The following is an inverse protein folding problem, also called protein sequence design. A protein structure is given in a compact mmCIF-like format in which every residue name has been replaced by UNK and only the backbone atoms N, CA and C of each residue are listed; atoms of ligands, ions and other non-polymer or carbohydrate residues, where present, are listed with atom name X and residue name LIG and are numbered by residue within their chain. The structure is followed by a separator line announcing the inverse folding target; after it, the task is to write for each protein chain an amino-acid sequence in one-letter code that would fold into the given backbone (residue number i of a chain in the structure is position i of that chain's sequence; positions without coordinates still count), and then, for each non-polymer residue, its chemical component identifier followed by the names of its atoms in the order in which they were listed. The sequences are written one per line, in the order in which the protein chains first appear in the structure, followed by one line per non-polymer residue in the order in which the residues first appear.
data_IF_559380881702
#
_entry.id   IF_559380881702
#
_cell.length_a   1.000
_cell.length_b   1.000
_cell.length_c   1.000
_cell.angle_alpha   90.00
_cell.angle_beta   90.00
_cell.angle_gamma   90.00
#
_symmetry.space_group_name_H-M   'P 1'
#
loop_
_entity.id
_entity.type
_entity.pdbx_description
1 polymer ?
#
# COMPACT_ATOMS: atom_id res chain seq x y z
N UNK A 1 -6.90 -24.92 -9.62
CA UNK A 1 -5.61 -24.29 -11.08
C UNK A 1 -6.24 -25.48 -12.25
N UNK A 2 -5.33 -26.88 -12.02
CA UNK A 2 -5.72 -27.84 -13.04
C UNK A 2 -6.94 -27.94 -14.16
N UNK A 3 -8.13 -27.92 -13.43
CA UNK A 3 -9.36 -27.75 -13.79
C UNK A 3 -9.13 -26.95 -15.03
N UNK A 4 -9.22 -25.55 -14.21
CA UNK A 4 -9.37 -24.23 -15.17
C UNK A 4 -8.47 -24.16 -16.15
N UNK A 5 -7.49 -25.08 -16.03
CA UNK A 5 -6.54 -24.76 -17.27
C UNK A 5 -6.79 -25.86 -18.35
N UNK A 6 -7.68 -26.79 -18.23
CA UNK A 6 -8.45 -27.47 -19.15
C UNK A 6 -9.18 -26.60 -19.77
N UNK A 7 -10.29 -26.23 -18.62
CA UNK A 7 -11.56 -25.12 -19.29
C UNK A 7 -10.76 -24.05 -20.41
N UNK A 8 -10.08 -23.76 -19.97
CA UNK A 8 -9.05 -22.67 -20.91
C UNK A 8 -9.04 -22.61 -22.77
N UNK A 9 -8.61 -24.09 -22.77
CA UNK A 9 -9.20 -24.28 -24.25
C UNK A 9 -9.97 -24.54 -24.51
N UNK A 10 -10.92 -25.17 -23.72
CA UNK A 10 -12.55 -24.94 -24.30
C UNK A 10 -13.45 -24.18 -23.97
N UNK A 11 -12.72 -22.93 -23.90
CA UNK A 11 -13.41 -21.34 -23.54
C UNK A 11 -14.28 -20.83 -22.29
N UNK A 12 -14.32 -22.52 -21.49
CA UNK A 12 -15.06 -22.15 -20.31
C UNK A 12 -14.96 -21.88 -18.89
N UNK A 13 -13.31 -21.67 -18.80
CA UNK A 13 -12.95 -21.03 -17.49
C UNK A 13 -13.25 -20.07 -16.97
N UNK A 14 -13.30 -20.01 -15.49
CA UNK A 14 -13.32 -19.15 -14.65
C UNK A 14 -12.56 -18.60 -14.19
N UNK A 15 -12.08 -17.08 -14.84
CA UNK A 15 -11.23 -16.62 -13.93
C UNK A 15 -11.03 -17.09 -12.44
N UNK A 16 -9.57 -16.64 -12.06
CA UNK A 16 -9.15 -17.11 -10.62
C UNK A 16 -8.63 -15.71 -9.61
N UNK A 17 -9.27 -16.18 -8.05
CA UNK A 17 -8.55 -14.71 -7.17
C UNK A 17 -7.74 -15.58 -6.51
N UNK A 18 -6.80 -15.93 -5.84
CA UNK A 18 -6.00 -16.67 -5.40
C UNK A 18 -5.22 -15.67 -4.20
N UNK A 19 -5.72 -15.80 -2.60
CA UNK A 19 -5.56 -15.47 -1.69
C UNK A 19 -5.11 -16.23 -0.56
N UNK A 20 -4.55 -15.66 0.94
CA UNK A 20 -3.67 -16.01 1.75
C UNK A 20 -2.76 -15.20 2.10
N UNK A 21 -2.20 -15.44 3.34
CA UNK A 21 -0.70 -14.77 4.03
C UNK A 21 0.40 -14.93 3.45
N UNK A 22 1.51 -14.08 3.71
CA UNK A 22 2.96 -13.87 2.86
C UNK A 22 3.52 -14.99 3.41
N UNK A 23 4.28 -15.59 2.29
CA UNK A 23 5.23 -16.78 2.55
C UNK A 23 4.28 -17.92 1.99
N UNK A 24 2.92 -18.02 2.27
CA UNK A 24 1.99 -19.48 1.64
C UNK A 24 2.16 -20.13 0.33
N UNK A 25 3.03 -19.17 -0.39
CA UNK A 25 3.24 -19.99 -1.82
C UNK A 25 2.27 -19.97 -3.14
N UNK A 26 1.78 -18.82 -2.76
CA UNK A 26 0.54 -17.90 -3.87
C UNK A 26 1.32 -17.82 -5.22
N UNK A 27 2.37 -17.23 -5.05
CA UNK A 27 3.77 -16.59 -6.39
C UNK A 27 3.59 -18.38 -7.00
N UNK A 28 4.00 -19.15 -6.01
CA UNK A 28 4.74 -20.41 -6.33
C UNK A 28 3.49 -21.14 -7.37
N UNK A 29 2.66 -20.93 -6.71
CA UNK A 29 1.16 -21.87 -7.36
C UNK A 29 0.95 -21.28 -8.70
N UNK A 30 0.90 -19.66 -8.62
CA UNK A 30 0.72 -18.90 -10.42
C UNK A 30 1.54 -19.24 -11.18
N UNK A 31 3.20 -19.63 -10.61
CA UNK A 31 4.34 -19.92 -11.90
C UNK A 31 4.12 -21.46 -12.35
N UNK A 32 3.66 -22.28 -11.17
CA UNK A 32 3.20 -23.52 -11.80
C UNK A 32 1.95 -23.46 -12.39
N UNK A 33 1.19 -22.77 -12.63
CA UNK A 33 0.01 -22.65 -13.33
C UNK A 33 0.52 -22.02 -14.73
N UNK A 34 1.23 -20.91 -14.67
CA UNK A 34 1.50 -20.61 -15.78
C UNK A 34 2.75 -20.91 -16.82
N UNK A 35 3.39 -21.71 -16.18
CA UNK A 35 4.45 -22.62 -16.95
C UNK A 35 3.53 -24.46 -17.33
N UNK A 36 2.42 -24.53 -16.60
CA UNK A 36 1.97 -25.76 -17.25
C UNK A 36 0.73 -25.56 -18.56
N UNK A 37 0.43 -23.87 -18.43
CA UNK A 37 -0.61 -23.97 -19.47
C UNK A 37 0.51 -23.68 -21.00
N UNK A 38 0.06 -24.45 -21.62
CA UNK A 38 0.59 -24.61 -23.59
C UNK A 38 -0.12 -23.46 -23.95
N UNK A 39 -0.44 -21.95 -23.62
CA UNK A 39 -1.66 -21.32 -24.48
C UNK A 39 0.07 -19.80 -24.64
N UNK A 40 0.07 -19.79 -26.45
CA UNK A 40 1.11 -18.88 -26.49
C UNK A 40 0.76 -17.31 -26.22
N UNK A 41 -0.56 -16.91 -25.68
CA UNK A 41 -0.98 -15.69 -25.84
C UNK A 41 -1.08 -15.30 -24.47
N UNK A 42 0.09 -15.86 -23.14
CA UNK A 42 -0.08 -15.51 -21.72
C UNK A 42 0.87 -14.59 -21.35
N UNK A 43 0.98 -13.93 -20.42
CA UNK A 43 1.42 -12.82 -19.21
C UNK A 43 1.57 -12.89 -18.32
N UNK A 44 2.80 -12.93 -17.84
CA UNK A 44 2.45 -12.60 -16.01
C UNK A 44 3.22 -11.53 -15.85
N UNK A 45 2.55 -10.48 -14.68
CA UNK A 45 2.82 -9.12 -14.73
C UNK A 45 2.77 -9.04 -13.09
N UNK A 46 3.39 -8.17 -12.30
CA UNK A 46 2.85 -7.77 -11.26
C UNK A 46 2.40 -6.66 -11.40
N UNK A 47 1.02 -6.48 -10.37
CA UNK A 47 0.01 -5.80 -10.70
C UNK A 47 0.35 -4.10 -10.43
N UNK A 48 1.33 -3.47 -9.97
CA UNK A 48 1.21 -2.26 -9.58
C UNK A 48 2.37 -2.20 -11.13
N UNK A 49 3.13 -2.81 -11.59
CA UNK A 49 4.01 -2.47 -13.06
C UNK A 49 3.35 -1.94 -14.02
N UNK A 50 2.19 -3.27 -14.06
CA UNK A 50 1.18 -2.53 -15.03
C UNK A 50 0.64 -1.75 -14.67
N UNK A 51 -0.13 -1.51 -13.80
CA UNK A 51 -1.04 -0.52 -13.43
C UNK A 51 -0.56 1.32 -13.51
N UNK A 52 0.96 1.13 -13.33
CA UNK A 52 1.78 2.27 -13.84
C UNK A 52 1.95 2.40 -15.02
N UNK A 53 2.33 1.51 -15.46
CA UNK A 53 1.84 1.69 -17.34
C UNK A 53 0.64 2.01 -18.12
N UNK A 54 -0.38 1.58 -17.32
CA UNK A 54 -1.75 2.32 -17.64
C UNK A 54 -1.89 3.87 -17.37
N UNK A 55 -1.46 4.03 -16.31
CA UNK A 55 -1.71 5.55 -15.74
C UNK A 55 -1.12 6.07 -16.84
N UNK A 56 0.10 5.55 -16.88
CA UNK A 56 1.08 6.51 -18.26
C UNK A 56 0.37 6.43 -19.56
N UNK A 57 0.21 5.14 -19.99
CA UNK A 57 -1.11 4.91 -21.16
C UNK A 57 -2.06 5.87 -21.53
N UNK A 58 -2.82 6.09 -20.61
CA UNK A 58 -4.24 6.96 -20.26
C UNK A 58 -3.49 8.46 -20.23
N UNK A 59 -2.49 8.80 -20.19
CA UNK A 59 -2.22 10.13 -20.17
C UNK A 59 -1.64 10.02 -21.74
N UNK A 60 -1.03 9.63 -22.50
CA UNK A 60 -1.11 9.74 -23.61
C UNK A 60 -1.85 9.33 -24.08
N UNK A 61 -2.99 9.21 -24.16
CA UNK A 61 -4.09 8.95 -24.93
C UNK A 61 -5.57 9.80 -24.70
N UNK A 62 -5.04 10.47 -23.67
CA UNK A 62 -6.36 11.36 -22.69
C UNK A 62 -7.09 12.11 -24.09
N UNK A 63 -6.45 12.50 -25.19
CA UNK A 63 -7.39 12.91 -26.33
C UNK A 63 -8.28 12.41 -27.05
N UNK A 64 -8.13 11.03 -26.58
CA UNK A 64 -9.48 9.85 -27.20
C UNK A 64 -10.33 9.71 -26.12
N UNK A 65 -11.47 9.41 -26.53
CA UNK A 65 -12.81 9.24 -25.81
C UNK A 65 -12.95 8.11 -24.96
N UNK A 66 -12.14 6.89 -25.27
CA UNK A 66 -11.97 5.74 -24.25
C UNK A 66 -9.87 5.86 -24.31
N UNK A 67 -9.40 6.57 -23.49
CA UNK A 67 -8.24 6.88 -23.29
C UNK A 67 -7.72 5.23 -22.36
N UNK A 68 -8.89 4.65 -21.82
CA UNK A 68 -8.29 3.43 -20.82
C UNK A 68 -8.51 2.02 -22.07
N UNK A 69 -9.24 2.13 -23.14
CA UNK A 69 -9.56 0.98 -23.93
C UNK A 69 -8.10 0.97 -24.82
N UNK A 70 -7.95 2.18 -25.26
CA UNK A 70 -6.87 2.67 -26.30
C UNK A 70 -5.40 1.68 -25.65
N UNK A 71 -5.30 2.18 -24.31
CA UNK A 71 -4.37 2.03 -23.57
C UNK A 71 -3.75 0.48 -23.43
N UNK A 72 -5.08 0.02 -23.18
CA UNK A 72 -5.35 -1.52 -22.65
C UNK A 72 -5.04 -2.24 -24.12
N UNK A 73 -5.83 -1.68 -25.35
CA UNK A 73 -5.41 -2.69 -26.90
C UNK A 73 -3.75 -2.46 -27.39
N UNK A 74 -3.10 -1.66 -26.43
CA UNK A 74 -1.30 -1.45 -26.72
C UNK A 74 -1.11 -2.43 -25.77
N UNK A 75 -1.30 -1.99 -24.45
CA UNK A 75 -0.73 -2.98 -23.46
C UNK A 75 -0.73 -4.54 -23.83
N UNK A 76 -2.06 -4.82 -23.98
CA UNK A 76 -2.86 -6.69 -24.05
C UNK A 76 -2.73 -7.04 -25.06
N UNK A 77 -2.32 -6.42 -26.51
CA UNK A 77 -2.13 -6.53 -27.64
C UNK A 77 -2.28 -8.74 -27.95
N UNK A 78 -2.88 -8.99 -27.88
CA UNK A 78 -2.93 -10.20 -28.51
C UNK A 78 -3.48 -11.34 -27.11
N UNK A 79 -3.36 -10.37 -25.97
CA UNK A 79 -3.42 -11.64 -24.95
C UNK A 79 -4.73 -11.90 -24.72
N UNK A 80 -4.49 -13.47 -24.28
CA UNK A 80 -5.60 -13.96 -23.21
C UNK A 80 -5.52 -14.61 -22.54
N UNK A 81 -4.64 -14.85 -21.96
CA UNK A 81 -4.52 -15.21 -20.55
C UNK A 81 -3.44 -14.22 -19.55
N UNK A 82 -3.89 -13.80 -18.50
CA UNK A 82 -3.04 -12.67 -17.88
C UNK A 82 -3.09 -12.98 -16.20
N UNK A 83 -2.01 -13.37 -15.58
CA UNK A 83 -1.69 -13.76 -14.69
C UNK A 83 -0.89 -12.43 -13.60
N UNK A 84 -1.74 -12.00 -12.82
CA UNK A 84 -1.00 -10.59 -11.73
C UNK A 84 -0.33 -11.19 -10.55
N UNK A 85 0.96 -11.45 -10.55
CA UNK A 85 1.27 -11.32 -9.24
C UNK A 85 0.92 -10.12 -7.90
N UNK A 86 0.92 -10.23 -7.05
CA UNK A 86 1.02 -9.12 -6.07
C UNK A 86 -0.22 -8.05 -5.90
N UNK A 87 -1.48 -8.36 -6.10
CA UNK A 87 -2.37 -7.10 -5.79
C UNK A 87 -3.11 -7.03 -4.88
N UNK A 88 -2.10 -5.87 -4.79
CA UNK A 88 -2.37 -5.31 -3.47
C UNK A 88 -2.96 -3.45 -3.99
N UNK A 89 -4.01 -3.08 -3.48
CA UNK A 89 -4.48 -1.44 -3.43
C UNK A 89 -4.39 -0.87 -2.30
N UNK A 90 -3.56 0.10 -2.28
CA UNK A 90 -3.11 1.16 -1.12
C UNK A 90 -3.36 2.47 -1.72
N UNK A 91 -3.93 2.77 -2.87
CA UNK A 91 -4.53 4.23 -2.90
C UNK A 91 -5.71 4.22 -3.27
N UNK A 92 -6.66 4.93 -2.75
CA UNK A 92 -8.17 5.27 -2.98
C UNK A 92 -8.42 5.93 -4.27
N UNK A 93 -7.61 6.89 -4.70
CA UNK A 93 -7.78 8.12 -6.39
C UNK A 93 -7.82 6.75 -7.47
N UNK A 94 -7.47 5.27 -7.41
CA UNK A 94 -7.42 4.71 -8.27
C UNK A 94 -8.62 3.52 -8.27
N UNK A 95 -9.65 3.58 -7.08
CA UNK A 95 -10.81 2.47 -7.81
C UNK A 95 -11.42 2.26 -8.63
N UNK A 96 -11.92 3.47 -9.17
CA UNK A 96 -12.57 4.06 -10.55
C UNK A 96 -11.19 3.24 -11.69
N UNK A 97 -10.48 3.92 -11.87
CA UNK A 97 -9.94 2.95 -12.92
C UNK A 97 -9.53 1.57 -12.51
N UNK A 98 -9.12 0.95 -11.52
CA UNK A 98 -9.14 -0.84 -11.73
C UNK A 98 -10.77 -1.26 -11.89
N UNK A 99 -11.82 -0.45 -11.52
CA UNK A 99 -13.26 -0.86 -11.70
C UNK A 99 -12.69 -1.04 -13.45
N UNK A 100 -13.10 -0.04 -14.14
CA UNK A 100 -12.81 0.22 -15.60
C UNK A 100 -11.65 -1.00 -16.17
N UNK A 101 -10.69 -1.50 -15.78
CA UNK A 101 -9.60 -2.02 -16.09
C UNK A 101 -10.43 -3.84 -15.83
N UNK A 102 -11.05 -4.24 -14.70
CA UNK A 102 -11.41 -5.08 -15.01
C UNK A 102 -12.68 -5.63 -15.44
N UNK A 103 -13.47 -4.64 -15.83
CA UNK A 103 -14.57 -4.70 -16.95
C UNK A 103 -14.20 -4.64 -18.05
N UNK A 104 -13.21 -4.06 -19.05
CA UNK A 104 -12.31 -3.83 -19.94
C UNK A 104 -12.00 -5.37 -20.49
N UNK A 105 -10.90 -6.21 -19.14
CA UNK A 105 -10.43 -7.77 -19.48
C UNK A 105 -11.75 -8.20 -19.39
N UNK A 106 -12.89 -8.51 -18.82
CA UNK A 106 -13.21 -9.11 -19.11
C UNK A 106 -14.67 -9.45 -19.89
N UNK A 107 -14.72 -8.04 -20.26
CA UNK A 107 -15.43 -7.63 -22.26
C UNK A 107 -14.65 -8.51 -22.91
N UNK A 108 -13.14 -8.22 -23.29
CA UNK A 108 -12.47 -9.05 -24.00
C UNK A 108 -12.21 -10.39 -23.57
N UNK A 109 -12.76 -10.90 -23.09
CA UNK A 109 -12.82 -11.99 -22.32
C UNK A 109 -11.14 -12.87 -22.26
N UNK A 110 -10.76 -12.01 -21.55
CA UNK A 110 -9.41 -11.99 -20.95
C UNK A 110 -9.04 -12.91 -19.65
N UNK A 111 -8.70 -14.46 -19.82
CA UNK A 111 -8.63 -15.26 -18.43
C UNK A 111 -7.80 -14.64 -17.37
N UNK A 112 -8.32 -13.94 -16.56
CA UNK A 112 -7.81 -13.19 -15.56
C UNK A 112 -7.35 -14.42 -14.19
N UNK A 113 -5.49 -14.43 -13.76
CA UNK A 113 -5.33 -15.22 -12.60
C UNK A 113 -4.49 -14.17 -11.26
N UNK A 114 -4.78 -14.08 -10.30
CA UNK A 114 -4.97 -12.90 -9.71
C UNK A 114 -4.45 -13.20 -8.57
N UNK A 115 -3.29 -12.85 -7.64
CA UNK A 115 -2.41 -13.54 -6.39
C UNK A 115 -2.92 -11.94 -4.94
N UNK A 116 -3.29 -12.15 -4.02
CA UNK A 116 -2.73 -11.44 -3.25
C UNK A 116 -2.88 -11.81 -1.70
N UNK A 117 -2.71 -11.32 -0.97
CA UNK A 117 -2.64 -11.52 0.53
C UNK A 117 -3.99 -11.45 1.07
N UNK A 118 -4.57 -10.65 0.59
CA UNK A 118 -6.12 -10.30 1.45
C UNK A 118 -6.91 -11.04 0.67
N UNK A 119 -8.05 -10.78 1.22
CA UNK A 119 -9.32 -11.95 0.21
C UNK A 119 -10.21 -10.30 0.01
N UNK A 120 -10.42 -10.37 -1.10
CA UNK A 120 -11.67 -9.83 -1.63
C UNK A 120 -12.37 -8.64 -1.09
N UNK A 121 -12.80 -9.00 0.25
CA UNK A 121 -13.94 -7.87 1.39
C UNK A 121 -12.57 -7.26 2.04
N UNK A 122 -11.13 -7.99 2.17
CA UNK A 122 -10.19 -7.40 3.24
C UNK A 122 -9.22 -6.13 1.66
N UNK A 123 -9.79 -6.23 0.84
CA UNK A 123 -8.75 -5.20 -0.41
C UNK A 123 -9.64 -3.42 0.30
N UNK A 124 -8.63 -2.82 0.21
CA UNK A 124 -8.64 -1.77 0.75
C UNK A 124 -9.64 -1.05 1.31
N UNK A 125 -9.36 -1.71 3.03
CA UNK A 125 -10.25 -1.77 4.54
C UNK A 125 -10.32 -0.83 4.85
N UNK A 126 -9.66 0.47 4.45
CA UNK A 126 -10.67 1.85 4.76
C UNK A 126 -12.01 2.28 4.72
N UNK A 127 -12.35 2.24 5.52
CA UNK A 127 -14.39 1.88 5.96
C UNK A 127 -15.37 3.58 5.06
N UNK A 128 -14.36 4.68 4.52
CA UNK A 128 -14.55 5.84 3.65
C UNK A 128 -15.02 5.28 2.66
N UNK A 129 -13.75 4.56 2.10
CA UNK A 129 -13.32 4.62 0.46
C UNK A 129 -13.74 2.89 0.22
N UNK A 130 -13.85 2.18 1.19
CA UNK A 130 -14.14 1.11 0.72
C UNK A 130 -15.14 0.67 -0.53
N UNK A 131 -16.85 1.43 0.11
CA UNK A 131 -17.33 1.44 -0.47
C UNK A 131 -17.13 1.73 -2.45
N UNK A 132 -16.04 2.37 -2.37
CA UNK A 132 -15.92 2.97 -3.70
C UNK A 132 -15.34 1.77 -4.07
N UNK A 133 -14.45 1.06 -3.37
CA UNK A 133 -13.91 -0.27 -3.99
C UNK A 133 -15.07 -1.17 -4.09
N UNK A 134 -16.31 -1.09 -3.59
CA UNK A 134 -16.79 -2.16 -3.27
C UNK A 134 -17.33 -3.08 -5.16
N UNK A 135 -17.31 -1.95 -6.16
CA UNK A 135 -17.62 -2.04 -7.46
C UNK A 135 -16.51 -3.26 -8.11
N UNK A 136 -15.28 -2.65 -7.62
CA UNK A 136 -13.97 -3.89 -8.10
C UNK A 136 -14.31 -5.63 -6.88
N UNK A 137 -14.74 -5.44 -5.69
CA UNK A 137 -15.11 -6.59 -4.57
C UNK A 137 -16.45 -7.25 -5.93
N UNK A 138 -17.07 -6.42 -6.29
CA UNK A 138 -18.27 -7.02 -6.63
C UNK A 138 -17.80 -8.07 -8.35
N UNK A 139 -17.08 -7.17 -9.27
CA UNK A 139 -16.48 -7.68 -10.08
C UNK A 139 -16.04 -9.11 -9.98
N UNK A 140 -14.64 -9.30 -8.90
CA UNK A 140 -14.25 -9.78 -8.34
C UNK A 140 -14.66 -11.03 -8.07
N UNK A 141 -16.01 -11.39 -7.36
CA UNK A 141 -16.94 -12.43 -6.45
C UNK A 141 -17.59 -12.98 -8.04
N UNK A 142 -18.09 -11.65 -9.13
CA UNK A 142 -19.27 -11.80 -10.01
C UNK A 142 -18.48 -12.97 -11.03
N UNK A 143 -17.33 -12.59 -11.43
CA UNK A 143 -16.36 -13.22 -12.72
C UNK A 143 -15.15 -13.94 -12.50
N UNK A 144 -15.13 -14.41 -11.10
CA UNK A 144 -13.42 -15.03 -11.09
C UNK A 144 -13.79 -15.82 -9.30
N UNK A 145 -13.52 -17.31 -9.42
CA UNK A 145 -13.57 -17.89 -8.41
C UNK A 145 -12.08 -17.54 -7.51
N UNK A 146 -12.88 -17.00 -6.34
CA UNK A 146 -11.89 -16.98 -5.05
C UNK A 146 -11.51 -18.34 -4.27
N UNK A 147 -10.32 -18.41 -4.33
CA UNK A 147 -9.77 -19.25 -3.44
C UNK A 147 -8.73 -19.17 -2.40
N UNK A 148 -8.87 -19.73 -1.38
CA UNK A 148 -8.13 -19.49 -0.07
C UNK A 148 -6.87 -20.46 -0.33
N UNK A 149 -5.68 -20.23 -0.10
CA UNK A 149 -4.42 -20.72 0.04
C UNK A 149 -3.63 -21.12 1.50
N UNK A 150 -4.02 -22.17 1.69
CA UNK A 150 -3.71 -22.47 2.90
C UNK A 150 -4.76 -22.60 4.71
N UNK A 151 -5.92 -22.91 4.24
CA UNK A 151 -6.46 -23.36 5.55
C UNK A 151 -6.50 -24.67 6.33
N UNK A 152 -6.33 -24.91 7.48
CA UNK A 152 -7.45 -24.19 8.52
C UNK A 152 -6.41 -23.74 9.39
N UNK A 153 -6.21 -22.85 10.02
CA UNK A 153 -5.83 -22.07 11.24
C UNK A 153 -6.79 -20.82 12.03
N UNK A 154 -7.28 -20.89 12.37
CA UNK A 154 -7.88 -19.41 13.40
C UNK A 154 -7.12 -18.12 13.16
N UNK A 155 -8.03 -16.93 13.26
CA UNK A 155 -7.67 -16.09 12.93
C UNK A 155 -7.67 -15.15 14.46
N UNK A 156 -6.19 -15.18 14.47
CA UNK A 156 -5.87 -14.23 15.31
C UNK A 156 -4.60 -13.44 14.56
N UNK A 157 -4.54 -12.35 14.71
CA UNK A 157 -3.64 -11.38 14.65
C UNK A 157 -2.38 -11.26 15.10
N UNK A 158 -1.23 -12.31 14.62
CA UNK A 158 0.20 -11.84 14.82
C UNK A 158 0.83 -11.72 13.51
N UNK A 159 1.36 -10.39 13.46
CA UNK A 159 2.50 -10.71 12.07
C UNK A 159 3.59 -11.44 12.43
N UNK A 160 4.06 -12.40 11.64
CA UNK A 160 4.73 -13.43 11.95
C UNK A 160 5.94 -13.07 12.64
N UNK A 161 6.36 -13.59 14.01
CA UNK A 161 7.42 -13.20 15.03
C UNK A 161 8.29 -14.44 14.01
N UNK A 162 9.08 -13.82 13.59
CA UNK A 162 10.73 -14.37 13.20
C UNK A 162 11.35 -13.71 12.16
N UNK A 163 11.12 -12.08 11.47
CA UNK A 163 11.95 -11.51 10.55
C UNK A 163 11.45 -10.16 11.63
N UNK A 164 12.50 -9.12 12.01
CA UNK A 164 12.02 -7.89 13.09
C UNK A 164 12.20 -7.18 11.78
N UNK A 165 11.18 -6.57 11.23
CA UNK A 165 10.41 -5.64 10.61
C UNK A 165 11.18 -4.13 11.22
N UNK A 166 12.06 -3.94 10.39
CA UNK A 166 12.76 -2.28 10.25
C UNK A 166 10.90 -1.12 10.95
N UNK A 167 10.25 -1.71 10.73
CA UNK A 167 8.74 -0.68 11.11
C UNK A 167 9.01 -0.59 12.83
N UNK A 168 8.79 -2.52 13.21
CA UNK A 168 8.43 -2.40 14.46
C UNK A 168 10.13 -1.82 15.33
N UNK A 169 11.39 -1.81 14.87
CA UNK A 169 12.54 -1.32 15.79
C UNK A 169 12.14 0.16 15.82
N UNK A 170 11.54 1.20 15.26
CA UNK A 170 10.81 2.58 15.26
C UNK A 170 10.72 3.23 16.66
N UNK A 171 10.71 4.31 16.64
CA UNK A 171 10.57 4.37 18.10
C UNK A 171 9.49 5.42 18.12
N UNK A 172 8.57 5.85 19.31
CA UNK A 172 7.66 6.81 19.54
C UNK A 172 7.83 7.66 20.62
N UNK A 173 8.50 9.13 20.52
CA UNK A 173 8.94 9.79 21.39
C UNK A 173 8.02 11.10 22.09
N UNK A 174 7.88 10.76 23.17
CA UNK A 174 7.09 12.42 23.95
C UNK A 174 7.56 12.41 25.72
N UNK A 175 7.54 13.64 25.81
CA UNK A 175 8.04 14.84 24.70
C UNK A 175 8.90 15.58 23.98
N UNK A 176 9.68 13.94 23.63
CA UNK A 176 10.98 14.23 22.89
C UNK A 176 11.88 15.53 23.48
N UNK A 177 12.78 15.05 24.56
CA UNK A 177 13.19 14.99 25.67
C UNK A 177 14.94 15.01 24.67
N UNK A 178 16.09 16.09 25.46
CA UNK A 178 17.33 15.43 24.50
C UNK A 178 17.42 14.57 24.94
N UNK A 179 17.57 13.55 26.10
CA UNK A 179 17.64 12.56 26.66
C UNK A 179 17.08 11.33 25.67
N UNK A 180 16.03 11.76 25.45
CA UNK A 180 14.98 10.79 24.47
C UNK A 180 15.61 10.80 23.29
N UNK A 181 16.22 12.10 22.36
CA UNK A 181 16.46 11.88 21.37
C UNK A 181 17.65 11.35 20.88
N UNK A 182 18.75 11.95 22.03
CA UNK A 182 19.96 10.79 22.55
C UNK A 182 20.08 9.47 22.51
N UNK A 183 18.92 9.04 23.09
CA UNK A 183 18.98 7.25 23.50
C UNK A 183 18.59 6.78 21.83
N UNK A 184 18.09 7.55 21.68
CA UNK A 184 17.55 6.10 19.86
C UNK A 184 18.52 6.67 18.71
N UNK A 185 19.60 7.71 19.12
CA UNK A 185 20.46 8.18 18.46
C UNK A 185 19.92 9.39 17.28
N UNK A 186 19.17 10.27 17.63
CA UNK A 186 19.09 11.00 16.81
C UNK A 186 20.28 12.09 15.89
N UNK A 187 19.86 12.68 14.84
CA UNK A 187 21.50 13.21 14.54
C UNK A 187 21.38 14.97 15.01
N UNK A 188 22.14 15.35 15.28
CA UNK A 188 22.32 16.44 16.38
C UNK A 188 22.66 17.77 15.44
N UNK A 189 23.12 17.74 13.88
CA UNK A 189 23.44 18.86 13.09
C UNK A 189 21.78 18.49 12.19
N UNK A 190 21.44 19.79 12.00
CA UNK A 190 20.07 19.69 11.11
C UNK A 190 20.29 21.03 10.43
N UNK A 191 20.57 20.82 8.85
CA UNK A 191 20.37 21.85 8.64
C UNK A 191 19.36 21.34 7.40
N UNK A 192 18.50 22.05 7.50
CA UNK A 192 17.03 22.19 6.39
C UNK A 192 17.30 22.15 4.44
N UNK A 193 16.86 21.21 4.27
CA UNK A 193 17.12 20.81 2.41
C UNK A 193 15.94 20.91 1.84
N UNK A 194 15.55 21.20 1.17
CA UNK A 194 14.41 21.22 -0.19
C UNK A 194 14.59 20.04 -1.11
N UNK A 195 13.50 19.00 -0.91
CA UNK A 195 13.06 17.82 -1.48
C UNK A 195 12.26 18.23 -2.52
N UNK A 196 13.07 17.64 -4.17
CA UNK A 196 12.28 17.62 -5.34
C UNK A 196 11.59 15.99 -4.96
N UNK A 197 10.13 16.42 -4.91
CA UNK A 197 9.68 15.17 -5.48
C UNK A 197 8.50 15.17 -6.65
N UNK A 198 8.78 14.63 -7.24
CA UNK A 198 8.18 14.60 -8.57
C UNK A 198 8.22 15.95 -9.39
N UNK A 199 6.83 16.99 -9.33
CA UNK A 199 6.79 18.23 -9.26
C UNK A 199 6.99 19.23 -7.74
N UNK A 200 6.95 18.70 -6.55
CA UNK A 200 6.95 19.46 -5.44
C UNK A 200 8.38 19.22 -4.61
N UNK A 201 8.06 20.54 -4.44
CA UNK A 201 9.37 20.76 -3.15
C UNK A 201 9.09 20.93 -1.77
N UNK A 202 9.40 19.77 -1.10
CA UNK A 202 9.13 19.44 0.20
C UNK A 202 10.90 20.24 1.08
N UNK A 203 9.83 20.27 2.06
CA UNK A 203 11.26 21.04 3.53
C UNK A 203 11.40 20.07 4.71
N UNK A 204 12.50 19.71 4.16
CA UNK A 204 12.92 18.41 5.16
C UNK A 204 14.04 19.66 6.49
N UNK A 205 13.55 18.61 7.27
CA UNK A 205 14.59 19.35 8.54
C UNK A 205 15.86 19.15 8.55
N UNK A 206 16.50 17.81 7.66
CA UNK A 206 17.70 17.64 7.19
C UNK A 206 17.36 16.46 6.22
N UNK A 207 18.59 16.05 5.10
CA UNK A 207 18.38 14.51 5.00
C UNK A 207 20.45 14.25 4.68
N UNK A 208 20.20 13.04 5.11
CA UNK A 208 21.77 12.76 5.02
C UNK A 208 21.64 11.08 4.96
N UNK A 209 22.73 10.59 3.98
CA UNK A 209 22.39 9.29 3.84
C UNK A 209 21.28 8.83 3.31
N UNK A 210 20.64 7.62 4.37
CA UNK A 210 19.13 7.12 4.41
C UNK A 210 17.89 7.89 5.22
N UNK A 211 18.27 8.41 5.49
CA UNK A 211 17.75 9.16 6.61
C UNK A 211 17.42 10.57 6.44
N UNK A 212 16.22 11.01 6.36
CA UNK A 212 15.12 11.93 6.36
C UNK A 212 14.06 12.39 7.32
N UNK A 213 14.02 13.81 7.80
CA UNK A 213 13.24 14.44 8.85
C UNK A 213 12.31 15.46 8.35
N UNK A 214 11.45 15.42 9.16
CA UNK A 214 10.14 16.59 8.94
C UNK A 214 9.72 16.80 9.78
N UNK A 215 9.05 18.04 10.26
CA UNK A 215 7.81 18.13 10.77
C UNK A 215 6.56 17.86 10.26
N UNK A 216 6.18 17.64 11.07
CA UNK A 216 4.49 17.20 11.13
C UNK A 216 3.68 18.44 9.44
N UNK A 217 4.03 18.93 9.89
CA UNK A 217 3.37 20.59 9.07
C UNK A 217 4.17 20.49 7.70
N UNK A 218 5.06 20.00 7.25
CA UNK A 218 6.00 20.45 6.25
C UNK A 218 5.96 19.11 5.53
N UNK A 219 5.10 18.14 5.87
CA UNK A 219 4.85 16.85 4.92
C UNK A 219 3.29 16.49 5.20
N UNK A 220 2.58 16.47 6.08
CA UNK A 220 1.35 16.41 5.99
C UNK A 220 0.35 17.66 5.95
N UNK A 221 0.51 19.03 6.41
CA UNK A 221 -0.68 19.84 6.00
C UNK A 221 -0.09 20.54 4.40
N UNK A 222 1.17 19.86 3.37
CA UNK A 222 1.71 20.07 2.57
C UNK A 222 0.19 19.35 1.60
N UNK A 223 0.05 20.24 0.55
CA UNK A 223 -0.95 19.03 -0.70
C UNK A 223 0.16 17.85 -1.46
N UNK A 224 0.52 17.05 -0.88
CA UNK A 224 1.22 15.80 -0.85
C UNK A 224 0.14 14.79 -1.52
N UNK A 225 0.67 13.33 -1.74
CA UNK A 225 -0.46 12.62 -2.41
C UNK A 225 0.30 11.45 -2.09
N UNK A 226 -0.09 9.72 -1.67
CA UNK A 226 0.35 8.71 -1.87
C UNK A 226 2.02 8.34 -2.40
N UNK A 227 1.94 8.66 -3.98
CA UNK A 227 2.90 8.56 -4.88
C UNK A 227 3.76 9.85 -4.24
N UNK A 228 3.89 10.62 -3.25
CA UNK A 228 4.52 11.32 -3.17
C UNK A 228 5.86 10.53 -1.90
N UNK A 229 5.05 10.20 -1.01
CA UNK A 229 6.09 9.21 0.05
C UNK A 229 6.23 7.79 -0.35
N UNK A 230 5.86 7.03 -1.33
CA UNK A 230 6.02 5.98 -1.98
C UNK A 230 7.31 6.32 -2.66
N UNK A 231 7.99 7.48 -3.01
CA UNK A 231 8.92 8.35 -3.99
C UNK A 231 10.28 8.62 -2.94
N UNK A 232 9.57 9.22 -1.81
CA UNK A 232 10.52 8.96 -0.68
C UNK A 232 11.10 8.38 0.03
N UNK A 233 9.63 7.17 0.14
CA UNK A 233 9.98 5.80 0.68
C UNK A 233 11.22 5.14 -0.16
N UNK A 234 10.92 5.25 -1.36
CA UNK A 234 12.58 4.40 -2.19
C UNK A 234 13.66 5.16 -1.97
N UNK A 235 14.04 6.14 -1.78
CA UNK A 235 15.41 7.02 -1.64
C UNK A 235 15.90 7.03 -0.19
N UNK A 236 14.85 6.30 1.18
CA UNK A 236 15.00 6.91 2.17
C UNK A 236 14.32 5.65 3.15
N UNK A 237 15.00 4.98 4.46
CA UNK A 237 15.29 3.92 4.93
C UNK A 237 14.74 4.41 6.39
N UNK A 238 15.11 5.16 6.58
CA UNK A 238 15.38 6.12 8.62
C UNK A 238 14.40 7.39 7.89
N UNK A 239 12.92 7.23 8.57
CA UNK A 239 12.62 8.82 8.91
C UNK A 239 12.23 9.06 10.41
N UNK A 240 12.01 10.44 10.54
CA UNK A 240 12.00 11.14 11.75
C UNK A 240 10.21 12.04 11.42
N UNK A 241 9.61 12.46 12.08
CA UNK A 241 8.66 12.77 12.09
C UNK A 241 8.49 13.85 13.40
N UNK A 242 8.50 14.92 13.65
CA UNK A 242 8.80 15.52 14.51
C UNK A 242 7.44 16.78 14.32
N UNK A 243 7.24 17.09 15.35
CA UNK A 243 5.92 17.72 16.28
C UNK A 243 4.80 17.14 15.85
N UNK A 244 4.63 15.95 16.12
CA UNK A 244 3.32 15.24 15.78
C UNK A 244 2.24 16.26 16.78
N UNK A 245 1.08 16.91 16.03
CA UNK A 245 0.43 17.45 17.55
C UNK A 245 -1.08 16.42 17.53
N UNK A 246 -1.59 17.27 18.27
CA UNK A 246 -2.93 16.21 18.27
C UNK A 246 -3.92 16.19 17.06
N UNK A 247 -3.99 14.92 16.72
CA UNK A 247 -4.84 15.03 15.23
C UNK A 247 -5.89 15.08 15.07
N UNK A 248 -6.89 15.59 16.04
CA UNK A 248 -8.27 15.67 16.48
C UNK A 248 -8.54 17.13 16.19
N UNK A 249 -7.05 17.79 16.42
CA UNK A 249 -6.90 19.34 16.12
C UNK A 249 -6.42 19.56 14.96
N UNK A 250 -5.79 18.77 14.04
CA UNK A 250 -5.92 19.16 12.51
C UNK A 250 -6.91 18.91 11.52
N UNK A 251 -6.85 19.55 10.43
CA UNK A 251 -7.72 19.50 9.32
C UNK A 251 -7.99 18.01 8.85
N UNK A 252 -9.06 17.71 8.89
CA UNK A 252 -9.44 16.51 7.73
C UNK A 252 -8.57 15.67 6.90
N UNK A 253 -7.48 16.64 6.19
CA UNK A 253 -6.93 16.74 4.70
C UNK A 253 -5.18 16.22 5.61
N UNK A 254 -5.17 16.79 6.66
CA UNK A 254 -3.85 16.58 6.89
C UNK A 254 -3.88 15.39 7.90
N UNK A 255 -5.04 14.68 8.58
CA UNK A 255 -5.23 13.56 9.13
C UNK A 255 -4.97 12.60 8.24
N UNK A 256 -5.73 12.35 7.10
CA UNK A 256 -5.46 11.45 6.20
C UNK A 256 -3.97 11.48 5.37
N UNK A 257 -3.69 12.60 4.63
CA UNK A 257 -2.06 12.62 4.72
C UNK A 257 -1.34 11.83 5.90
N UNK A 258 -1.47 12.05 7.05
CA UNK A 258 -0.63 11.94 8.13
C UNK A 258 -0.94 10.02 7.83
N UNK A 259 -2.25 9.51 8.01
CA UNK A 259 -2.67 8.36 7.23
C UNK A 259 -1.96 7.68 6.76
N UNK A 260 -2.15 7.94 5.63
CA UNK A 260 -1.03 7.65 4.09
C UNK A 260 -0.10 7.51 4.70
N UNK A 261 0.72 8.60 4.85
CA UNK A 261 2.47 8.65 5.26
C UNK A 261 2.67 7.15 5.48
N UNK A 262 2.08 7.17 7.49
CA UNK A 262 2.50 6.09 8.14
C UNK A 262 2.01 4.46 7.35
N UNK A 263 0.69 4.51 6.59
CA UNK A 263 0.41 3.24 5.73
C UNK A 263 1.61 2.49 4.80
N UNK A 264 2.17 4.09 4.01
CA UNK A 264 3.43 3.93 3.01
C UNK A 264 4.68 3.12 3.61
N UNK A 265 5.19 4.17 5.00
CA UNK A 265 6.10 3.58 5.57
C UNK A 265 6.21 2.04 6.36
N UNK A 266 4.62 1.90 6.73
CA UNK A 266 4.51 0.32 7.36
C UNK A 266 5.09 -0.78 6.04
N UNK A 267 4.51 -0.69 5.49
CA UNK A 267 3.83 -1.27 3.90
C UNK A 267 4.95 -1.44 2.97
N UNK A 268 6.02 -0.45 3.33
CA UNK A 268 7.18 -0.53 3.01
C UNK A 268 8.47 -0.74 3.68
N UNK A 269 8.15 -1.21 4.82
CA UNK A 269 9.12 -1.89 6.43
C UNK A 269 10.37 -0.59 6.65
N UNK A 270 9.72 0.78 6.28
CA UNK A 270 10.60 1.73 6.94
C UNK A 270 10.96 2.15 8.17
N UNK A 271 11.86 2.63 8.60
CA UNK A 271 12.37 2.63 10.01
C UNK A 271 11.72 4.11 10.81
N UNK A 272 10.96 4.57 11.33
CA UNK A 272 10.20 5.38 11.89
C UNK A 272 10.86 6.11 13.52
N UNK A 273 10.84 7.04 13.41
CA UNK A 273 10.72 7.64 14.97
C UNK A 273 9.46 8.94 14.55
N UNK A 274 8.83 8.61 15.56
CA UNK A 274 7.52 9.46 15.68
C UNK A 274 7.73 10.49 17.00
N UNK A 275 7.69 12.08 16.71
CA UNK A 275 7.89 12.52 18.16
C UNK A 275 6.88 13.67 18.24
N UNK A 276 5.90 13.13 19.49
CA UNK A 276 4.71 14.14 19.80
C UNK A 276 5.22 14.64 21.04
N UNK A 277 3.88 15.69 22.00
CA UNK A 277 3.97 16.03 22.88
C UNK A 277 3.40 15.17 24.12
N UNK A 278 2.28 14.34 23.77
CA UNK A 278 1.82 13.64 24.55
C UNK A 278 1.73 11.97 24.31
N UNK A 279 1.69 11.28 25.23
CA UNK A 279 0.55 9.69 25.25
C UNK A 279 0.65 9.62 23.36
N UNK A 280 1.22 8.61 22.43
CA UNK A 280 0.09 8.24 21.76
C UNK A 280 -1.25 7.56 21.44
N UNK A 281 -1.83 7.09 22.60
CA UNK A 281 -3.42 7.28 22.78
C UNK A 281 -3.76 8.53 22.50
N UNK A 282 -3.29 9.68 23.12
CA UNK A 282 -3.49 10.99 23.24
C UNK A 282 -3.52 11.75 22.22
N UNK A 283 -2.30 11.65 21.42
CA UNK A 283 -2.31 12.30 20.25
C UNK A 283 -2.81 11.54 19.07
N UNK A 284 -3.33 10.42 19.03
CA UNK A 284 -4.10 10.34 17.63
C UNK A 284 -5.57 10.09 18.44
N UNK A 285 -6.28 11.21 18.91
CA UNK A 285 -7.52 11.71 18.70
C UNK A 285 -8.17 11.91 17.29
N UNK A 286 -9.51 12.08 17.52
CA UNK A 286 -10.36 12.27 16.30
C UNK A 286 -11.00 10.67 15.61
N UNK A 287 -12.17 11.17 14.44
CA UNK A 287 -12.89 10.35 14.13
C UNK A 287 -12.86 9.82 12.78
N UNK A 288 -11.76 10.29 12.38
CA UNK A 288 -11.33 9.58 11.35
C UNK A 288 -11.17 7.82 10.78
N UNK A 289 -11.77 7.74 9.62
CA UNK A 289 -12.61 6.17 9.71
C UNK A 289 -10.95 5.19 9.27
N UNK A 290 -9.93 5.70 9.57
CA UNK A 290 -8.53 4.83 9.68
C UNK A 290 -7.76 4.91 10.69
N UNK A 291 -8.11 5.84 11.63
CA UNK A 291 -6.99 5.87 12.73
C UNK A 291 -7.12 4.84 13.97
N UNK A 292 -8.16 3.90 13.80
CA UNK A 292 -8.05 2.86 14.54
C UNK A 292 -6.33 1.66 14.05
N UNK A 293 -6.66 1.59 12.43
CA UNK A 293 -5.23 0.96 11.97
C UNK A 293 -4.05 1.68 12.12
N UNK A 294 -4.04 2.84 11.86
CA UNK A 294 -2.55 3.95 12.25
C UNK A 294 -2.73 4.02 13.71
N UNK A 295 -3.40 3.75 14.64
CA UNK A 295 -2.85 3.50 15.80
C UNK A 295 -2.35 2.07 16.07
N UNK A 296 -2.95 1.00 15.60
CA UNK A 296 -2.73 -0.52 15.61
C UNK A 296 -1.06 -0.51 14.93
N UNK A 297 -0.78 0.20 14.03
CA UNK A 297 0.63 0.40 13.34
C UNK A 297 1.79 1.09 13.86
N UNK A 298 1.27 1.98 14.71
CA UNK A 298 1.97 2.70 15.44
C UNK A 298 2.06 2.49 16.47
N UNK A 299 1.62 1.75 17.14
CA UNK A 299 1.41 1.22 18.52
C UNK A 299 2.31 -0.30 18.69
N UNK A 300 2.56 -0.23 17.52
CA UNK A 300 4.43 -1.28 17.00
C UNK A 300 5.65 -0.88 17.85
N UNK A 301 5.74 0.66 17.51
CA UNK A 301 6.84 1.17 17.52
C UNK A 301 7.28 1.11 19.33
N UNK A 302 8.50 1.48 19.56
CA UNK A 302 8.79 1.27 20.85
C UNK A 302 8.88 2.53 21.60
N UNK A 303 8.04 2.34 22.67
CA UNK A 303 7.28 3.86 23.15
C UNK A 303 8.28 4.42 24.07
N UNK A 304 8.88 5.51 24.15
CA UNK A 304 9.79 6.33 24.99
C UNK A 304 8.82 7.47 25.64
N UNK A 305 8.42 7.25 27.02
CA UNK A 305 8.13 8.44 27.51
C UNK A 305 8.65 9.26 28.60
N UNK A 306 8.50 9.93 29.12
CA UNK A 306 8.59 10.34 30.35
C UNK A 306 9.66 9.24 31.15
N UNK A 307 11.02 9.61 31.87
CA UNK A 307 11.59 8.59 32.78
C UNK A 307 9.88 8.46 34.32
N UNK A 308 9.51 7.26 34.41
CA UNK A 308 8.59 7.10 35.29
C UNK A 308 7.38 6.69 34.90
N UNK A 309 6.90 6.40 33.32
CA UNK A 309 5.76 6.58 33.22
C UNK A 309 6.16 5.04 32.24
N UNK A 310 5.97 3.97 32.60
CA UNK A 310 5.60 2.35 32.29
C UNK A 310 4.19 2.16 32.55
N UNK A 311 3.39 1.84 31.17
CA UNK A 311 1.83 1.31 31.41
C UNK A 311 1.61 1.42 29.94
#
# INVERSE_FOLDING_TARGET
MAEQATRLEAGTACSLYLYGAVGRGKSWLLDGFFQSLEHPHKRRLHFHDFFAQLHQGMFTHRDQDDALGATLDGLLQGCRVLCFDEFHVHDIGDAMLITGLFKALFERRIFVLLTSNYAPEGLLPNPIYHQRFEPVIRLIKAHMQVLEVGGDQDYRSHPTAGSQQRFTQGHYLWPGSPAQRQAVNLPQGREPVQLEVGKRHLHALFSQARTVGFAFDAICEQPTAVMDYLELARRFDHWIIEQLPDLSECSIAAQQRFINLVDVLYDQDKHLVLIGQQPLPDSLGGSAIDLARTRSRLGQLNALGPAGCTG
#
